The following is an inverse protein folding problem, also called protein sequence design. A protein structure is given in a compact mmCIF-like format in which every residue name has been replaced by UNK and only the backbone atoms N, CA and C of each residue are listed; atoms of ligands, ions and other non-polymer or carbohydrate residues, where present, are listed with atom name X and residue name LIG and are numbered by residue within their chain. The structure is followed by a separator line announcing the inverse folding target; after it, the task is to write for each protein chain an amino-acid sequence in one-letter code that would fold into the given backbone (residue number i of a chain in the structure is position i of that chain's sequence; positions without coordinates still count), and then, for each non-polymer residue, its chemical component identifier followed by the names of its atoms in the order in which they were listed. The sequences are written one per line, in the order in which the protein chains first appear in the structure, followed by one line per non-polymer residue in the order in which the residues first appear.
data_IF_541862032073
#
_entry.id   IF_541862032073
#
_cell.length_a   1.000
_cell.length_b   1.000
_cell.length_c   1.000
_cell.angle_alpha   90.00
_cell.angle_beta   90.00
_cell.angle_gamma   90.00
#
_symmetry.space_group_name_H-M   'P 1'
#
loop_
_entity.id
_entity.type
_entity.pdbx_description
1 polymer ?
#
# COMPACT_ATOMS: atom_id res chain seq x y z
N UNK A 1 -49.45 -5.03 -23.44
CA UNK A 1 -49.19 -5.13 -22.54
C UNK A 1 -47.81 -6.14 -22.55
N UNK A 2 -46.94 -6.20 -22.70
CA UNK A 2 -45.76 -7.53 -22.75
C UNK A 2 -44.69 -6.96 -21.43
N UNK A 3 -44.48 -8.15 -20.78
CA UNK A 3 -43.98 -7.60 -19.37
C UNK A 3 -42.15 -8.12 -19.98
N UNK A 4 -41.36 -7.52 -19.58
CA UNK A 4 -40.03 -7.91 -19.41
C UNK A 4 -39.34 -8.68 -18.51
N UNK A 5 -39.24 -10.16 -18.65
CA UNK A 5 -38.44 -10.58 -17.21
C UNK A 5 -37.33 -9.93 -16.86
N UNK A 6 -37.21 -9.51 -15.75
CA UNK A 6 -36.12 -9.25 -14.44
C UNK A 6 -35.37 -9.71 -14.54
N UNK A 7 -33.95 -9.24 -14.58
CA UNK A 7 -32.88 -9.85 -14.68
C UNK A 7 -32.40 -10.82 -13.41
N UNK A 8 -32.08 -11.98 -12.89
CA UNK A 8 -31.87 -12.88 -11.97
C UNK A 8 -30.28 -12.44 -11.33
N UNK A 9 -30.83 -12.00 -10.02
CA UNK A 9 -29.59 -11.78 -9.27
C UNK A 9 -28.29 -12.99 -9.21
N UNK A 10 -26.97 -12.23 -8.85
CA UNK A 10 -26.09 -13.37 -8.99
C UNK A 10 -26.41 -14.47 -8.39
N UNK A 11 -25.52 -15.65 -8.88
CA UNK A 11 -25.77 -17.16 -8.15
C UNK A 11 -24.98 -17.22 -6.79
N UNK A 12 -25.55 -17.78 -6.12
CA UNK A 12 -25.20 -17.65 -4.75
C UNK A 12 -24.30 -18.68 -5.04
N UNK A 13 -22.67 -18.78 -4.52
CA UNK A 13 -21.27 -19.84 -4.65
C UNK A 13 -22.04 -21.09 -3.54
N UNK A 14 -22.22 -21.95 -4.66
CA UNK A 14 -22.06 -23.10 -3.91
C UNK A 14 -20.96 -23.90 -3.78
N UNK A 15 -21.17 -23.63 -2.05
CA UNK A 15 -20.06 -24.69 -1.28
C UNK A 15 -19.86 -25.60 -1.85
N UNK A 16 -18.57 -26.22 -2.45
CA UNK A 16 -17.71 -27.70 -2.49
C UNK A 16 -17.98 -28.16 -0.87
N UNK A 17 -18.24 -29.56 -1.04
CA UNK A 17 -18.74 -30.48 -0.19
C UNK A 17 -16.81 -30.53 0.69
N UNK A 18 -16.06 -30.36 0.77
CA UNK A 18 -14.87 -30.11 2.03
C UNK A 18 -15.29 -30.44 3.37
N UNK A 19 -15.12 -30.42 4.18
CA UNK A 19 -15.52 -29.87 5.59
C UNK A 19 -14.64 -28.64 6.03
N UNK A 20 -15.57 -27.51 6.00
CA UNK A 20 -15.36 -26.73 6.14
C UNK A 20 -14.17 -25.72 6.91
N UNK A 21 -12.93 -26.28 6.35
CA UNK A 21 -11.76 -25.52 6.99
C UNK A 21 -11.99 -25.10 8.26
N UNK A 22 -11.24 -25.71 9.21
CA UNK A 22 -11.56 -24.90 10.68
C UNK A 22 -10.21 -23.46 10.51
N UNK A 23 -11.72 -22.78 10.77
CA UNK A 23 -10.68 -21.03 10.90
C UNK A 23 -9.14 -21.02 11.45
N UNK A 24 -8.23 -20.32 10.67
CA UNK A 24 -6.96 -20.35 10.67
C UNK A 24 -7.01 -19.61 12.26
N UNK A 25 -5.78 -20.61 12.99
CA UNK A 25 -5.12 -20.11 14.63
C UNK A 25 -5.53 -18.71 14.62
N UNK A 26 -4.34 -17.86 12.89
CA UNK A 26 -3.86 -16.77 13.20
C UNK A 26 -3.69 -16.34 11.80
N UNK A 27 -3.81 -15.07 11.88
CA UNK A 27 -3.95 -14.22 10.45
C UNK A 27 -2.19 -13.26 10.73
N UNK A 28 -1.53 -13.33 9.54
CA UNK A 28 -0.55 -12.42 9.26
C UNK A 28 -0.65 -11.31 8.22
N UNK A 29 -1.24 -10.14 8.43
CA UNK A 29 -1.37 -9.22 7.56
C UNK A 29 -0.18 -8.38 7.23
N UNK A 30 -0.37 -8.11 5.88
CA UNK A 30 0.96 -6.66 5.02
C UNK A 30 -0.19 -5.47 5.57
N UNK A 31 0.51 -4.41 5.20
CA UNK A 31 -0.13 -2.86 5.70
C UNK A 31 -0.23 -2.24 4.01
N UNK A 32 0.36 -1.99 3.43
CA UNK A 32 0.69 -1.20 2.05
C UNK A 32 0.17 -2.19 1.26
N UNK A 33 -0.62 -1.72 0.29
CA UNK A 33 -1.76 -2.33 -0.97
C UNK A 33 -2.50 -3.54 -0.43
N UNK A 34 -2.27 -3.91 0.69
CA UNK A 34 -2.43 -4.83 1.37
C UNK A 34 -3.89 -4.50 2.40
N UNK A 35 -3.96 -4.15 3.54
CA UNK A 35 -5.36 -3.14 4.13
C UNK A 35 -4.77 -1.99 3.79
N UNK A 36 -4.18 -1.32 2.94
CA UNK A 36 -4.23 0.18 2.51
C UNK A 36 -3.98 0.73 1.51
N UNK A 37 -4.87 1.70 0.75
CA UNK A 37 -4.38 1.45 -0.79
C UNK A 37 -2.84 2.28 -0.88
N UNK A 38 -2.11 1.92 -1.77
CA UNK A 38 -0.76 2.66 -2.01
C UNK A 38 0.26 2.92 -0.53
N UNK A 39 1.13 3.19 -0.49
CA UNK A 39 2.31 3.07 0.65
C UNK A 39 2.10 4.03 1.83
N UNK A 40 1.89 3.59 2.93
CA UNK A 40 1.90 4.23 3.87
C UNK A 40 3.14 5.24 3.75
N UNK A 41 4.47 5.02 3.97
CA UNK A 41 5.69 5.95 3.84
C UNK A 41 5.48 7.42 2.85
N UNK A 42 5.13 6.68 1.86
CA UNK A 42 4.71 7.64 1.35
C UNK A 42 3.59 8.49 1.00
N UNK A 43 2.43 8.04 1.93
CA UNK A 43 1.23 9.06 2.05
C UNK A 43 1.44 10.21 3.44
N UNK A 44 2.57 9.74 4.62
CA UNK A 44 2.89 10.60 5.14
C UNK A 44 4.18 11.73 4.91
N UNK A 45 4.74 11.19 3.74
CA UNK A 45 6.08 11.83 3.07
C UNK A 45 5.64 13.67 3.08
N UNK A 46 4.38 13.86 2.52
CA UNK A 46 4.02 15.36 2.45
C UNK A 46 3.62 16.34 3.93
N UNK A 47 3.37 15.42 4.82
CA UNK A 47 2.80 15.62 5.63
C UNK A 47 4.18 16.26 6.86
N UNK A 48 4.91 15.08 6.78
CA UNK A 48 6.40 15.18 6.88
C UNK A 48 7.26 16.27 6.84
N UNK A 49 6.95 16.80 5.45
CA UNK A 49 7.34 17.89 4.28
C UNK A 49 6.91 18.92 5.11
N UNK A 50 5.82 19.46 5.80
CA UNK A 50 4.92 20.27 5.81
C UNK A 50 5.41 20.77 7.35
N UNK A 51 5.32 19.92 7.70
CA UNK A 51 6.11 19.96 9.54
C UNK A 51 7.74 20.36 9.65
N UNK A 52 7.74 20.00 8.56
CA UNK A 52 9.58 20.71 8.53
C UNK A 52 10.58 19.65 8.91
N UNK A 53 9.84 18.39 8.96
CA UNK A 53 10.77 16.89 9.06
C UNK A 53 11.08 16.91 8.26
N UNK A 54 11.16 16.87 6.68
CA UNK A 54 11.76 16.58 5.74
C UNK A 54 12.13 18.10 4.36
N UNK A 55 13.16 18.86 4.43
CA UNK A 55 13.58 19.70 4.12
C UNK A 55 13.05 19.23 2.72
N UNK A 56 12.56 20.40 1.99
CA UNK A 56 11.43 20.85 0.36
C UNK A 56 12.76 19.93 -0.61
N UNK A 57 13.66 20.59 -0.24
CA UNK A 57 14.87 20.28 -1.21
C UNK A 57 15.16 18.61 -1.22
N UNK A 58 15.30 17.80 -0.08
CA UNK A 58 15.14 16.52 0.01
C UNK A 58 14.19 15.73 -0.02
N UNK A 59 12.77 16.47 -0.15
CA UNK A 59 11.88 15.55 -1.01
C UNK A 59 11.68 15.67 -2.22
N UNK A 60 12.23 17.14 -2.89
CA UNK A 60 12.25 17.44 -4.18
C UNK A 60 13.61 16.15 -5.06
N UNK A 61 14.66 16.01 -4.20
CA UNK A 61 15.51 15.32 -4.29
C UNK A 61 14.80 13.57 -4.55
N UNK A 62 14.46 13.44 -3.39
CA UNK A 62 14.09 11.97 -3.44
C UNK A 62 12.18 11.64 -3.91
N UNK A 63 11.99 12.53 -4.33
CA UNK A 63 10.60 12.65 -5.65
C UNK A 63 11.20 12.24 -6.68
N UNK A 64 12.60 12.87 -7.05
CA UNK A 64 12.93 12.71 -8.49
C UNK A 64 14.32 11.34 -8.46
N UNK A 65 14.16 10.77 -7.32
CA UNK A 65 15.00 9.57 -7.25
C UNK A 65 13.89 8.37 -7.17
N UNK A 66 12.88 8.51 -6.76
CA UNK A 66 11.56 7.91 -6.98
C UNK A 66 11.07 7.56 -7.78
N UNK A 67 11.16 8.75 -8.66
CA UNK A 67 10.81 8.76 -10.61
C UNK A 67 11.95 8.27 -10.93
N UNK A 68 13.19 8.10 -10.66
CA UNK A 68 14.45 7.61 -11.59
C UNK A 68 14.38 5.88 -11.17
N UNK A 69 13.55 5.80 -10.27
CA UNK A 69 13.67 4.57 -9.64
C UNK A 69 12.75 3.20 -10.40
N UNK A 70 11.38 4.26 -10.32
CA UNK A 70 10.63 3.74 -10.74
C UNK A 70 10.12 3.33 -12.42
N UNK A 71 11.47 4.24 -13.02
CA UNK A 71 11.94 4.23 -14.46
C UNK A 71 12.88 2.76 -14.16
N UNK A 72 13.82 2.63 -13.30
CA UNK A 72 14.73 1.53 -13.18
C UNK A 72 14.87 -0.04 -12.89
N UNK A 73 13.05 0.21 -12.53
CA UNK A 73 13.03 -1.73 -11.90
C UNK A 73 13.62 -1.75 -10.88
N UNK A 74 12.86 -3.11 -10.36
CA UNK A 74 12.72 -3.33 -8.93
C UNK A 74 13.57 -4.45 -8.82
N UNK A 75 14.97 -4.68 -7.86
CA UNK A 75 16.21 -5.50 -8.12
C UNK A 75 16.16 -5.17 -5.99
N UNK A 76 16.61 -6.54 -5.55
CA UNK A 76 16.91 -6.48 -3.81
C UNK A 76 18.33 -5.20 -3.76
N UNK A 77 18.92 -5.19 -4.64
CA UNK A 77 19.81 -3.86 -4.21
C UNK A 77 19.67 -2.77 -4.33
N UNK A 78 18.47 -2.39 -5.16
CA UNK A 78 17.07 -1.21 -5.72
C UNK A 78 16.69 -1.09 -4.35
N UNK A 79 16.12 -1.91 -3.20
CA UNK A 79 15.51 -1.55 -2.60
C UNK A 79 16.50 -1.69 -1.17
N UNK A 80 17.83 -2.36 -1.01
CA UNK A 80 18.26 -2.17 -0.45
C UNK A 80 19.18 -0.55 0.00
N UNK A 81 19.56 -0.14 -1.27
CA UNK A 81 19.71 1.82 -1.28
C UNK A 81 18.78 2.41 -1.21
N UNK A 82 16.99 1.53 -1.41
CA UNK A 82 16.10 2.85 -1.01
C UNK A 82 16.17 2.92 0.27
N UNK A 83 16.16 1.54 0.98
CA UNK A 83 16.39 1.95 2.83
C UNK A 83 17.42 2.60 3.38
N UNK A 84 18.34 2.19 2.67
CA UNK A 84 20.03 3.36 3.47
C UNK A 84 19.21 4.76 3.03
N UNK A 85 18.87 4.92 1.87
CA UNK A 85 18.43 6.67 1.70
C UNK A 85 17.32 6.97 2.62
N UNK A 86 16.47 5.87 3.14
CA UNK A 86 15.15 6.20 3.93
C UNK A 86 15.85 6.50 4.97
N UNK A 87 16.47 6.15 5.75
CA UNK A 87 17.16 5.77 7.47
C UNK A 87 17.90 6.83 7.07
N UNK A 88 19.03 7.38 6.23
CA UNK A 88 19.80 9.01 6.12
C UNK A 88 18.82 10.06 6.14
N UNK A 89 17.82 9.87 5.81
CA UNK A 89 16.56 11.11 5.69
C UNK A 89 16.06 11.26 6.83
N UNK A 90 15.85 10.07 7.26
CA UNK A 90 15.27 10.24 9.11
C UNK A 90 16.07 10.24 10.27
N UNK A 91 17.48 10.30 9.76
CA UNK A 91 18.64 11.01 10.77
C UNK A 91 18.57 11.98 11.29
N UNK A 92 18.19 12.08 12.90
CA UNK A 92 17.96 12.89 13.63
C UNK A 92 17.06 13.34 13.67
N UNK A 93 15.61 13.21 12.89
CA UNK A 93 14.10 13.48 13.40
C UNK A 93 14.09 12.84 14.85
N UNK A 94 13.49 14.18 15.36
CA UNK A 94 12.62 13.59 16.55
C UNK A 94 11.55 12.72 16.92
N UNK A 95 11.58 11.95 17.78
CA UNK A 95 10.73 10.68 17.74
C UNK A 95 9.14 10.87 18.13
N UNK A 96 9.32 11.34 19.39
CA UNK A 96 8.25 12.45 19.55
C UNK A 96 7.75 13.30 18.85
N UNK A 97 8.24 14.38 17.74
CA UNK A 97 7.43 14.89 17.25
C UNK A 97 7.18 14.05 15.64
N UNK A 98 8.01 12.99 15.57
CA UNK A 98 6.90 12.27 14.47
C UNK A 98 5.63 11.36 14.66
N UNK A 99 5.70 11.28 16.16
CA UNK A 99 4.09 10.05 16.55
C UNK A 99 3.19 11.86 17.04
N UNK A 100 3.69 12.93 16.99
CA UNK A 100 2.62 13.74 17.01
C UNK A 100 1.85 14.11 16.19
N UNK A 101 2.71 14.41 15.08
CA UNK A 101 2.48 14.38 13.38
C UNK A 101 1.83 13.24 12.70
N UNK A 102 1.95 12.09 12.88
CA UNK A 102 1.32 11.04 12.56
C UNK A 102 -0.28 11.27 13.36
N UNK A 103 0.00 11.13 14.31
CA UNK A 103 -1.53 10.74 15.15
C UNK A 103 -2.49 12.08 14.79
N UNK A 104 -1.59 13.36 14.56
CA UNK A 104 -2.45 14.52 14.56
C UNK A 104 -3.45 13.93 12.59
N UNK A 105 -2.57 13.88 11.88
CA UNK A 105 -2.81 13.51 10.70
C UNK A 105 -3.40 12.18 10.24
N UNK A 106 -3.09 11.23 11.54
CA UNK A 106 -3.94 9.78 10.43
C UNK A 106 -5.16 9.57 9.81
N UNK A 107 -6.35 10.45 10.83
CA UNK A 107 -7.82 9.90 9.88
C UNK A 107 -7.44 10.53 8.72
N UNK A 108 -6.87 11.84 8.65
CA UNK A 108 -6.95 12.82 6.84
C UNK A 108 -6.39 11.56 6.52
N UNK A 109 -5.03 11.25 6.73
CA UNK A 109 -3.52 10.55 5.83
C UNK A 109 -4.56 9.22 5.34
N UNK A 110 -5.04 8.56 6.29
CA UNK A 110 -4.99 7.08 6.19
C UNK A 110 -6.34 6.59 6.19
N UNK A 111 -7.54 7.42 6.95
CA UNK A 111 -8.55 6.92 7.16
C UNK A 111 -9.28 6.56 5.23
N UNK A 112 -8.92 7.06 4.25
CA UNK A 112 -9.85 7.50 2.97
C UNK A 112 -8.64 5.97 2.37
N UNK A 113 -7.84 5.64 2.38
CA UNK A 113 -7.38 4.70 1.98
C UNK A 113 -7.58 3.20 2.89
N UNK A 114 -7.96 3.15 3.89
CA UNK A 114 -8.01 1.56 4.03
C UNK A 114 -9.22 1.18 3.18
N UNK A 115 -8.96 -0.28 2.81
CA UNK A 115 -10.12 -0.93 2.39
C UNK A 115 -11.19 -1.23 3.11
N UNK A 116 -12.53 -1.20 2.69
CA UNK A 116 -13.86 -1.81 3.43
C UNK A 116 -13.14 -3.45 3.12
N UNK A 117 -12.89 -3.84 2.37
CA UNK A 117 -13.22 -5.63 2.26
C UNK A 117 -12.13 -6.26 3.03
N UNK A 118 -10.86 -5.28 3.53
CA UNK A 118 -9.53 -5.51 4.64
C UNK A 118 -10.74 -5.22 6.04
N UNK A 119 -11.30 -4.34 6.58
CA UNK A 119 -11.77 -4.32 7.35
C UNK A 119 -12.80 -5.54 7.69
N UNK A 120 -14.08 -5.69 6.55
CA UNK A 120 -14.72 -7.18 7.05
C UNK A 120 -13.47 -8.61 6.82
N UNK A 121 -13.02 -8.63 6.45
CA UNK A 121 -11.87 -9.47 6.40
C UNK A 121 -11.48 -10.24 7.88
N UNK A 122 -11.21 -8.70 8.31
CA UNK A 122 -10.33 -8.97 9.70
C UNK A 122 -11.37 -8.95 11.17
N UNK A 123 -12.67 -8.39 10.77
CA UNK A 123 -13.76 -8.46 11.30
C UNK A 123 -14.52 -9.89 11.57
N UNK A 124 -14.32 -10.98 10.31
CA UNK A 124 -15.12 -12.19 10.47
C UNK A 124 -13.74 -13.09 10.94
N UNK A 125 -12.68 -13.06 10.81
CA UNK A 125 -11.19 -13.38 10.99
C UNK A 125 -11.60 -13.60 12.84
N UNK A 126 -11.77 -12.32 13.55
CA UNK A 126 -11.79 -12.21 14.86
C UNK A 126 -12.98 -12.76 15.66
N UNK A 127 -14.08 -13.30 15.10
CA UNK A 127 -15.18 -13.59 15.13
C UNK A 127 -15.00 -14.90 15.37
N UNK A 128 -14.28 -15.86 14.51
CA UNK A 128 -13.93 -16.74 14.15
C UNK A 128 -12.84 -17.17 15.12
N UNK A 129 -12.49 -16.09 16.00
CA UNK A 129 -11.37 -16.39 17.15
C UNK A 129 -10.06 -16.38 16.86
N UNK A 130 -9.57 -16.12 15.39
CA UNK A 130 -8.25 -15.74 14.88
C UNK A 130 -7.88 -15.36 15.49
N UNK A 131 -6.61 -15.21 15.88
CA UNK A 131 -5.43 -13.99 16.18
C UNK A 131 -5.11 -12.85 14.89
N UNK A 132 -5.17 -11.56 15.24
CA UNK A 132 -5.14 -10.37 13.39
C UNK A 132 -3.04 -10.05 14.45
N UNK A 133 -2.97 -10.03 13.54
CA UNK A 133 -1.26 -9.72 13.15
C UNK A 133 -0.88 -8.90 12.00
N UNK A 134 -0.84 -7.87 12.56
CA UNK A 134 0.28 -6.59 10.84
C UNK A 134 1.39 -6.98 11.43
N UNK A 135 2.22 -7.34 10.03
CA UNK A 135 3.44 -7.19 9.71
C UNK A 135 4.02 -6.60 8.57
N UNK A 136 4.48 -4.94 8.85
CA UNK A 136 4.94 -3.61 8.03
C UNK A 136 6.26 -3.14 7.87
N UNK A 137 6.90 -3.42 6.77
CA UNK A 137 8.05 -3.01 6.26
C UNK A 137 8.30 -1.20 6.91
N UNK A 138 6.97 -0.37 7.10
CA UNK A 138 7.12 0.97 7.40
C UNK A 138 7.57 1.22 9.41
N UNK A 139 7.86 2.18 9.39
CA UNK A 139 7.89 2.37 10.86
C UNK A 139 7.28 2.43 11.77
N UNK A 140 7.73 2.12 13.11
CA UNK A 140 6.93 1.58 14.23
C UNK A 140 6.21 2.62 14.49
N UNK A 141 6.45 4.21 14.47
CA UNK A 141 5.74 5.47 14.47
C UNK A 141 4.52 5.67 13.73
N UNK A 142 5.10 5.09 12.44
CA UNK A 142 3.78 5.27 11.28
C UNK A 142 2.94 3.83 11.73
N UNK A 143 3.00 2.72 12.07
CA UNK A 143 2.45 1.59 11.83
C UNK A 143 1.51 1.06 13.08
N UNK A 144 1.45 1.61 14.22
CA UNK A 144 1.01 1.57 15.41
C UNK A 144 -0.08 2.19 15.84
N UNK A 145 0.09 3.63 15.30
CA UNK A 145 -1.53 4.22 14.69
C UNK A 145 -2.31 3.78 13.92
N UNK A 146 -1.74 3.50 12.58
CA UNK A 146 -2.50 2.47 11.60
C UNK A 146 -3.21 1.35 12.58
N UNK A 147 -2.44 0.97 13.31
CA UNK A 147 -2.88 -0.89 13.68
C UNK A 147 -3.99 -0.01 14.83
N UNK A 148 -3.92 0.74 15.59
CA UNK A 148 -5.20 1.18 16.89
C UNK A 148 -6.08 1.96 15.91
N UNK A 149 -5.79 2.42 14.43
CA UNK A 149 -7.28 2.46 14.07
C UNK A 149 -8.11 1.73 13.18
N UNK A 150 -7.39 0.68 12.86
CA UNK A 150 -8.07 -0.60 12.18
C UNK A 150 -7.95 -1.44 13.46
N UNK A 151 -8.35 -1.48 14.16
CA UNK A 151 -8.08 -2.19 16.47
C UNK A 151 -7.74 -3.10 15.89
N UNK A 152 -6.25 -3.42 15.52
CA UNK A 152 -5.11 -4.59 14.94
C UNK A 152 -4.39 -4.48 16.42
N UNK A 153 -4.24 -5.37 17.89
CA UNK A 153 -3.58 -4.72 18.69
C UNK A 153 -2.35 -5.88 18.70
N UNK A 154 -1.84 -6.66 17.75
CA UNK A 154 -0.71 -7.09 17.85
C UNK A 154 0.25 -6.84 16.56
N UNK A 155 1.67 -6.14 16.56
CA UNK A 155 1.79 -6.26 15.33
C UNK A 155 3.09 -6.13 15.25
N UNK A 156 3.98 -5.46 14.31
CA UNK A 156 5.43 -5.81 14.15
C UNK A 156 6.02 -4.80 12.98
N UNK A 157 6.52 -4.14 13.33
CA UNK A 157 6.97 -2.90 12.34
C UNK A 157 8.52 -3.05 12.42
N UNK A 158 8.91 -2.10 11.17
CA UNK A 158 10.45 -1.50 11.19
C UNK A 158 11.16 -0.73 12.13
N UNK A 159 11.97 -1.15 12.75
CA UNK A 159 11.98 -0.02 14.19
C UNK A 159 13.63 0.53 13.97
N UNK A 160 14.03 2.03 13.83
CA UNK A 160 15.39 2.39 14.23
C UNK A 160 15.24 2.58 15.40
N UNK A 161 17.20 2.36 15.54
CA UNK A 161 17.67 2.57 16.75
C UNK A 161 17.43 4.41 17.01
N UNK A 162 17.24 4.20 18.34
CA UNK A 162 16.80 5.84 19.04
C UNK A 162 18.30 6.12 19.93
N UNK A 163 18.46 7.75 19.45
CA UNK A 163 19.70 7.55 20.68
C UNK A 163 18.94 9.47 20.74
N UNK A 164 19.38 9.64 22.30
CA UNK A 164 18.76 10.89 22.85
C UNK A 164 17.13 11.49 22.52
N UNK A 165 16.74 10.46 22.00
CA UNK A 165 15.27 10.61 21.80
C UNK A 165 15.35 10.97 20.46
N UNK A 166 15.77 10.50 19.48
CA UNK A 166 16.35 11.09 17.84
C UNK A 166 16.94 9.63 17.20
N UNK A 167 16.12 9.67 16.32
CA UNK A 167 16.86 8.35 15.40
C UNK A 167 18.21 8.31 15.01
N UNK A 168 18.79 7.39 14.87
CA UNK A 168 20.41 7.26 14.93
C UNK A 168 20.93 6.68 13.59
N UNK A 169 19.77 7.12 12.40
CA UNK A 169 20.00 6.41 11.12
C UNK A 169 20.14 5.09 10.81
N UNK A 170 20.19 4.36 11.53
CA UNK A 170 20.44 2.52 11.73
C UNK A 170 18.76 1.56 12.21
N UNK A 171 18.43 0.75 10.90
CA UNK A 171 17.36 -0.45 12.00
C UNK A 171 17.83 -1.24 12.64
N UNK A 172 16.94 -1.14 13.84
CA UNK A 172 17.53 -2.15 14.85
C UNK A 172 16.22 -3.31 14.52
N UNK A 173 15.15 -2.96 13.55
CA UNK A 173 14.64 -4.41 13.24
C UNK A 173 14.04 -3.72 11.53
N UNK A 174 14.16 -4.74 10.74
CA UNK A 174 13.73 -4.47 9.42
C UNK A 174 12.45 -6.15 8.86
N UNK A 175 11.47 -5.06 9.04
CA UNK A 175 10.01 -6.08 9.03
C UNK A 175 10.00 -6.01 7.59
N UNK A 176 10.73 -6.52 6.98
CA UNK A 176 10.75 -7.07 5.18
C UNK A 176 10.89 -8.13 4.54
N UNK A 177 10.43 -8.66 3.73
CA UNK A 177 10.64 -10.16 3.13
C UNK A 177 11.04 -11.04 4.48
N UNK A 178 12.16 -11.56 4.33
CA UNK A 178 12.43 -12.62 5.38
C UNK A 178 12.18 -11.97 7.05
N UNK A 179 12.46 -10.45 7.17
CA UNK A 179 12.16 -10.13 7.74
C UNK A 179 11.01 -10.34 8.72
N UNK A 180 9.39 -10.41 8.07
CA UNK A 180 7.88 -10.80 8.18
C UNK A 180 8.41 -12.20 8.67
N UNK A 181 9.24 -13.33 7.41
CA UNK A 181 8.80 -14.57 7.79
C UNK A 181 9.19 -15.18 9.25
N UNK A 182 10.25 -14.38 9.52
CA UNK A 182 10.69 -14.25 11.11
C UNK A 182 10.18 -13.62 12.19
N UNK A 183 9.25 -12.79 11.91
CA UNK A 183 8.20 -11.94 13.12
C UNK A 183 7.33 -12.95 13.42
N UNK A 184 6.75 -13.85 12.14
CA UNK A 184 5.49 -14.64 11.68
C UNK A 184 6.09 -15.87 12.94
N UNK A 185 7.27 -16.35 12.69
CA UNK A 185 7.71 -17.42 13.35
C UNK A 185 7.69 -17.27 14.92
N UNK A 186 8.69 -16.06 15.10
CA UNK A 186 8.57 -15.63 16.32
C UNK A 186 7.24 -15.44 17.43
N UNK A 187 6.28 -14.84 16.54
CA UNK A 187 4.95 -14.26 17.27
C UNK A 187 4.23 -15.84 17.37
N UNK A 188 4.63 -17.23 16.43
CA UNK A 188 3.87 -17.97 16.53
C UNK A 188 4.72 -19.03 17.86
N UNK A 189 5.49 -18.71 18.11
CA UNK A 189 6.29 -19.75 19.04
C UNK A 189 5.80 -19.28 20.26
N UNK A 190 5.66 -17.34 20.53
CA UNK A 190 5.18 -17.09 21.60
C UNK A 190 3.93 -17.17 21.88
N UNK A 191 3.34 -17.59 21.13
CA UNK A 191 1.72 -18.03 20.50
C UNK A 191 1.07 -19.33 20.86
N UNK A 192 2.14 -19.84 20.73
CA UNK A 192 2.08 -21.61 20.75
C UNK A 192 0.86 -21.74 19.32
N UNK A 193 1.36 -21.44 18.19
CA UNK A 193 0.40 -21.39 17.02
C UNK A 193 1.17 -22.09 16.04
N UNK A 194 0.47 -23.07 15.27
CA UNK A 194 1.11 -24.04 14.36
C UNK A 194 0.91 -22.61 12.92
N UNK A 195 2.12 -22.38 11.98
CA UNK A 195 1.82 -22.04 11.12
C UNK A 195 1.36 -22.74 10.26
N UNK A 196 1.39 -23.46 10.19
CA UNK A 196 0.99 -25.10 9.18
C UNK A 196 -1.44 -24.62 9.11
N UNK A 197 -1.46 -23.95 10.56
CA UNK A 197 -3.03 -23.50 10.17
C UNK A 197 -2.62 -21.83 10.43
N UNK A 198 -1.97 -21.09 9.87
CA UNK A 198 -1.72 -19.83 10.10
C UNK A 198 -2.04 -19.06 8.32
N UNK A 199 -3.10 -18.00 8.06
CA UNK A 199 -3.10 -17.77 7.36
C UNK A 199 -2.19 -16.27 7.01
N UNK A 200 -1.22 -15.93 5.74
CA UNK A 200 -1.02 -14.31 5.07
C UNK A 200 -1.30 -14.21 4.27
N UNK A 201 -1.47 -12.63 4.45
CA UNK A 201 -1.90 -11.57 3.32
C UNK A 201 -0.98 -10.47 2.79
N UNK A 202 -0.73 -10.49 1.37
CA UNK A 202 0.13 -9.54 0.98
C UNK A 202 -0.11 -9.57 -0.38
N UNK A 203 0.31 -7.89 -0.75
CA UNK A 203 0.78 -7.73 -2.20
C UNK A 203 2.14 -8.08 -3.22
N UNK A 204 3.08 -8.12 -2.47
CA UNK A 204 4.55 -7.93 -2.91
C UNK A 204 5.37 -9.49 -2.74
N UNK A 205 5.99 -9.63 -4.37
CA UNK A 205 6.98 -10.81 -4.32
C UNK A 205 7.90 -10.69 -3.00
N UNK A 206 8.06 -9.44 -2.91
CA UNK A 206 8.83 -9.13 -1.43
C UNK A 206 8.86 -10.41 -0.53
N UNK A 207 7.31 -10.22 0.20
CA UNK A 207 6.84 -11.26 0.92
C UNK A 207 6.90 -12.34 0.97
N UNK A 208 7.16 -13.28 -0.36
CA UNK A 208 7.13 -14.76 -0.71
C UNK A 208 7.54 -15.49 0.60
N UNK A 209 8.65 -15.24 1.28
CA UNK A 209 8.91 -16.00 2.17
C UNK A 209 8.08 -16.08 3.26
N UNK A 210 7.58 -14.87 3.99
CA UNK A 210 6.18 -15.10 4.69
C UNK A 210 5.08 -16.23 4.10
N UNK A 211 4.65 -16.78 3.06
CA UNK A 211 3.63 -16.85 2.14
C UNK A 211 4.04 -18.36 2.39
N UNK A 212 5.85 -18.25 2.34
CA UNK A 212 6.41 -19.72 2.25
C UNK A 212 6.08 -20.64 3.77
N UNK A 213 6.05 -19.68 4.57
CA UNK A 213 6.13 -20.39 5.77
C UNK A 213 4.94 -21.01 6.79
N UNK A 214 3.35 -20.41 5.96
CA UNK A 214 2.04 -20.61 6.18
C UNK A 214 1.79 -21.06 5.56
N UNK A 215 0.08 -21.84 5.78
CA UNK A 215 -0.19 -23.17 5.15
C UNK A 215 -1.56 -22.51 4.70
N UNK A 216 -2.08 -21.23 5.08
CA UNK A 216 -2.77 -20.59 4.37
C UNK A 216 -2.42 -19.03 3.46
N UNK A 217 -1.88 -19.42 2.32
CA UNK A 217 -1.55 -18.05 1.74
C UNK A 217 -2.04 -17.78 0.85
N UNK A 218 -2.42 -15.74 1.05
CA UNK A 218 -3.29 -15.21 0.09
C UNK A 218 -2.48 -14.24 -0.46
N UNK A 219 -3.09 -14.09 -1.72
CA UNK A 219 -2.45 -12.65 -2.26
C UNK A 219 -2.95 -11.51 -2.58
N UNK A 220 -3.24 -10.14 -2.01
CA UNK A 220 -4.08 -9.31 -2.91
C UNK A 220 -3.29 -8.19 -3.45
N UNK A 221 -4.28 -8.00 -4.31
CA UNK A 221 -4.59 -6.46 -5.32
C UNK A 221 -2.69 -7.11 -6.23
N UNK A 222 -2.12 -8.17 -6.59
CA UNK A 222 -0.56 -8.44 -6.40
C UNK A 222 0.49 -7.98 -7.28
N UNK A 223 1.52 -7.32 -7.15
CA UNK A 223 2.46 -7.32 -8.13
C UNK A 223 2.79 -8.19 -9.40
N UNK A 224 3.30 -7.83 -10.68
CA UNK A 224 3.29 -8.48 -11.34
C UNK A 224 4.25 -10.01 -11.22
N UNK A 225 4.96 -10.16 -10.50
CA UNK A 225 5.76 -11.32 -10.30
C UNK A 225 4.53 -12.50 -9.26
N UNK A 226 4.39 -11.71 -8.24
CA UNK A 226 3.88 -12.52 -7.20
C UNK A 226 2.53 -13.14 -7.54
N UNK A 227 1.70 -12.08 -8.76
CA UNK A 227 0.35 -13.00 -9.33
C UNK A 227 0.77 -13.63 -10.68
N UNK A 228 2.22 -14.03 -10.83
CA UNK A 228 2.67 -15.30 -12.01
C UNK A 228 2.88 -16.42 -10.77
N UNK A 229 3.15 -16.64 -9.77
CA UNK A 229 4.04 -17.40 -8.59
C UNK A 229 2.36 -17.94 -8.32
N UNK A 230 1.81 -16.83 -7.64
CA UNK A 230 0.60 -17.22 -7.28
C UNK A 230 -0.79 -18.46 -8.47
N UNK A 231 -0.57 -18.23 -9.49
CA UNK A 231 -1.06 -18.60 -11.00
C UNK A 231 -0.44 -20.32 -10.73
N UNK A 232 1.10 -20.27 -10.70
CA UNK A 232 1.52 -21.65 -10.56
C UNK A 232 1.35 -22.31 -9.44
N UNK A 233 1.57 -21.25 -8.44
CA UNK A 233 0.90 -22.28 -6.75
C UNK A 233 0.11 -22.63 -6.49
N UNK A 234 -1.31 -22.16 -7.15
CA UNK A 234 -2.92 -22.09 -7.40
C UNK A 234 -2.77 -21.51 -6.07
N UNK A 235 -2.82 -20.59 -5.31
CA UNK A 235 -2.86 -19.36 -4.37
C UNK A 235 -3.93 -18.51 -4.70
N UNK A 236 -5.08 -18.87 -3.71
CA UNK A 236 -6.03 -17.05 -4.04
C UNK A 236 -5.51 -16.31 -4.69
N UNK A 237 -5.95 -15.48 -5.36
CA UNK A 237 -5.81 -13.93 -5.96
C UNK A 237 -7.19 -12.80 -5.08
N UNK A 238 -6.79 -12.17 -4.42
CA UNK A 238 -8.08 -11.31 -3.78
C UNK A 238 -7.56 -9.79 -4.16
N UNK A 239 -8.95 -8.81 -4.86
CA UNK A 239 -8.71 -7.23 -5.65
C UNK A 239 -9.76 -6.62 -4.35
N UNK A 240 -9.05 -6.07 -3.80
CA UNK A 240 -9.36 -4.95 -2.73
C UNK A 240 -9.77 -3.84 -3.48
N UNK A 241 -10.63 -2.84 -3.26
CA UNK A 241 -10.82 -1.97 -4.22
C UNK A 241 -10.99 -0.73 -3.13
N UNK A 242 -10.81 0.52 -3.33
CA UNK A 242 -10.52 1.82 -1.88
C UNK A 242 -11.99 1.91 -2.78
N UNK A 243 -12.98 2.46 -1.75
CA UNK A 243 -14.15 3.28 -1.54
C UNK A 243 -13.90 4.20 -2.34
N UNK A 244 -14.68 4.16 -3.70
CA UNK A 244 -15.01 5.28 -4.67
C UNK A 244 -15.40 6.58 -3.91
N UNK A 245 -14.21 7.71 -3.60
CA UNK A 245 -14.88 9.15 -3.42
C UNK A 245 -15.83 10.12 -4.12
N UNK A 246 -16.42 10.42 -3.78
CA UNK A 246 -17.49 11.53 -4.85
C UNK A 246 -16.77 11.70 -6.17
N UNK A 247 -15.44 12.38 -5.72
CA UNK A 247 -14.60 12.25 -7.39
C UNK A 247 -14.42 11.39 -8.46
N UNK A 248 -14.54 10.11 -7.49
CA UNK A 248 -14.28 9.07 -8.40
C UNK A 248 -15.20 8.24 -8.91
N UNK A 249 -16.37 9.02 -8.17
CA UNK A 249 -18.01 8.40 -8.70
C UNK A 249 -18.35 9.28 -9.80
N UNK A 250 -18.23 10.55 -9.87
CA UNK A 250 -18.31 11.65 -10.70
C UNK A 250 -17.93 11.57 -11.87
N UNK A 251 -16.19 11.26 -12.24
CA UNK A 251 -15.64 10.67 -13.20
C UNK A 251 -15.87 9.45 -13.41
N UNK A 252 -16.33 8.02 -12.99
CA UNK A 252 -17.25 7.23 -13.49
C UNK A 252 -18.28 7.86 -14.25
N UNK A 253 -19.52 8.36 -13.69
CA UNK A 253 -20.28 9.18 -14.44
C UNK A 253 -19.95 9.67 -15.90
N UNK A 254 -18.94 10.85 -16.10
CA UNK A 254 -18.70 11.44 -17.10
C UNK A 254 -17.91 9.97 -17.62
N UNK A 255 -17.75 9.67 -17.45
CA UNK A 255 -16.75 8.48 -18.37
C UNK A 255 -17.93 7.42 -19.36
N UNK A 256 -18.81 6.82 -18.22
CA UNK A 256 -20.13 6.18 -18.75
C UNK A 256 -21.20 7.02 -19.65
N UNK A 257 -21.22 8.25 -19.49
CA UNK A 257 -21.81 9.21 -19.83
C UNK A 257 -21.30 9.09 -21.25
N UNK A 258 -19.97 9.55 -21.46
CA UNK A 258 -18.99 9.86 -22.69
C UNK A 258 -19.32 8.65 -23.43
N UNK A 259 -19.13 7.27 -23.10
CA UNK A 259 -19.48 6.70 -23.78
C UNK A 259 -20.46 5.87 -24.17
N UNK A 260 -21.91 6.47 -23.93
CA UNK A 260 -23.20 6.24 -23.97
C UNK A 260 -23.25 7.27 -25.18
N UNK A 261 -22.76 8.68 -25.05
CA UNK A 261 -23.06 9.82 -26.11
C UNK A 261 -22.48 9.57 -27.29
N UNK A 262 -21.71 8.44 -27.28
CA UNK A 262 -20.80 8.35 -28.68
C UNK A 262 -20.48 9.79 -29.33
N UNK A 263 -19.63 10.40 -28.50
CA UNK A 263 -18.60 11.17 -29.01
C UNK A 263 -17.40 10.88 -29.88
N UNK A 264 -17.58 10.17 -31.12
CA UNK A 264 -16.22 10.13 -31.64
C UNK A 264 -15.18 11.61 -31.82
N UNK A 265 -14.09 11.52 -31.18
CA UNK A 265 -13.15 11.94 -31.46
C UNK A 265 -12.06 12.43 -32.51
N UNK A 266 -13.09 12.53 -33.15
CA UNK A 266 -12.48 13.12 -35.19
C UNK A 266 -13.24 13.97 -35.50
N UNK A 267 -13.38 15.19 -34.76
CA UNK A 267 -13.65 16.56 -35.65
C UNK A 267 -12.32 17.82 -34.96
N UNK A 268 -11.58 17.82 -35.44
CA UNK A 268 -10.74 19.26 -35.20
C UNK A 268 -11.31 20.43 -36.02
N UNK A 269 -11.74 21.31 -35.23
CA UNK A 269 -11.59 22.56 -35.72
C UNK A 269 -11.23 23.12 -35.03
N UNK A 270 -9.74 24.15 -35.41
CA UNK A 270 -9.16 25.08 -34.64
C UNK A 270 -10.53 26.90 -34.43
N UNK A 271 -9.93 26.65 -32.97
CA UNK A 271 -10.22 28.54 -32.59
C UNK A 271 -9.75 28.57 -31.20
N UNK A 272 -8.55 29.57 -31.32
CA UNK A 272 -8.57 29.91 -30.14
C UNK A 272 -9.53 31.04 -29.59
N UNK A 273 -9.61 31.44 -28.20
CA UNK A 273 -8.44 32.63 -27.58
C UNK A 273 -8.28 32.07 -25.98
N UNK A 274 -7.10 32.44 -25.61
CA UNK A 274 -6.97 33.38 -24.40
C UNK A 274 -7.49 33.36 -23.13
N UNK A 275 -6.31 32.51 -22.50
CA UNK A 275 -6.63 33.36 -20.95
C UNK A 275 -7.09 33.63 -20.33
N UNK A 276 -7.16 32.81 -18.93
CA UNK A 276 -7.18 33.14 -17.20
C UNK A 276 -6.34 31.66 -16.62
N UNK A 277 -5.82 32.47 -15.60
CA UNK A 277 -4.13 31.98 -15.06
C UNK A 277 -4.60 31.00 -13.57
N UNK A 278 -3.97 29.68 -13.90
CA UNK A 278 -3.30 28.93 -12.74
C UNK A 278 -2.82 27.69 -13.20
N UNK A 279 -1.96 27.81 -12.73
CA UNK A 279 -1.48 26.17 -11.97
C UNK A 279 0.68 25.81 -13.45
N UNK A 280 1.39 26.86 -13.40
CA UNK A 280 2.06 26.31 -14.07
C UNK A 280 3.48 25.79 -13.37
N UNK A 281 3.38 24.57 -13.61
CA UNK A 281 4.73 23.66 -13.30
C UNK A 281 5.19 22.44 -14.09
N UNK A 282 4.36 22.02 -15.18
CA UNK A 282 4.52 20.88 -15.89
C UNK A 282 4.71 21.20 -17.42
N UNK A 283 5.13 22.58 -18.00
CA UNK A 283 5.60 22.69 -19.19
C UNK A 283 6.63 23.55 -19.89
N UNK A 284 7.98 22.81 -18.31
CA UNK A 284 8.92 24.04 -19.24
C UNK A 284 9.86 22.93 -19.68
N UNK A 285 10.18 21.56 -18.86
CA UNK A 285 11.30 20.89 -19.42
C UNK A 285 11.43 20.23 -21.12
N UNK A 286 10.90 20.66 -21.70
CA UNK A 286 11.10 20.11 -22.85
C UNK A 286 11.67 20.52 -23.90
N UNK A 287 11.93 22.08 -23.53
CA UNK A 287 12.69 23.27 -24.07
C UNK A 287 14.82 22.70 -24.02
N UNK A 288 14.87 22.25 -22.91
CA UNK A 288 16.24 22.49 -22.63
C UNK A 288 16.54 21.19 -22.66
N UNK A 289 16.53 20.29 -23.84
CA UNK A 289 17.09 18.99 -24.43
C UNK A 289 18.14 19.11 -25.76
N UNK A 290 17.37 20.39 -26.39
CA UNK A 290 17.76 20.41 -27.66
C UNK A 290 19.07 21.23 -27.99
N UNK A 291 18.98 22.26 -26.52
CA UNK A 291 20.38 23.30 -26.62
C UNK A 291 21.55 22.69 -26.03
N UNK A 292 21.43 21.55 -25.14
CA UNK A 292 22.55 21.01 -24.69
C UNK A 292 23.60 19.95 -25.29
N UNK A 293 23.57 19.44 -26.37
CA UNK A 293 24.02 18.45 -27.80
C UNK A 293 25.10 19.27 -28.18
N UNK A 294 24.97 20.89 -28.52
CA UNK A 294 25.96 21.19 -29.72
C UNK A 294 27.17 22.15 -28.97
N UNK A 295 27.60 21.74 -27.63
CA UNK A 295 28.77 22.54 -26.87
C UNK A 295 29.37 21.53 -26.18
N UNK A 296 29.69 20.08 -27.03
CA UNK A 296 31.14 19.67 -26.39
C UNK A 296 31.11 18.56 -27.56
#
# INVERSE_FOLDING_TARGET
MSAFPTPAGPPAEQASGAPAAEPPQAVFLDLDNTLIAGSSALAFARTFARHGLVDRATVARGAWAQLLLVLSGADAATMDTLRRRMTLVSTGWEVSRVREIVAATLQEVVGPLVYPEAVRMIERYREQGAEIVLLSASGLEVVEPIAGLIGIERFRASTMRVEDGRYAGELEFYCYGEGKARAAREIAAESGLDLARCAAYTDSVTDLPLLEVVGHPYVVNPDRELRAIARERGWPVLAFVRAASRRDRLFRLRDAVSDRIGVDARTRTAATPVVLAAGGVVAAVAAGVVAWRRTR
#
